data_IF_608130320316
#
_entry.id   IF_608130320316
#
_cell.length_a   1.000
_cell.length_b   1.000
_cell.length_c   1.000
_cell.angle_alpha   90.00
_cell.angle_beta   90.00
_cell.angle_gamma   90.00
#
_symmetry.space_group_name_H-M   'P 1'
#
loop_
_entity.id
_entity.type
_entity.pdbx_description
1 polymer ?
#
# COMPACT_ATOMS: atom_id res chain seq x y z
N UNK A 1 -11.05 -18.53 -14.32
CA UNK A 1 -11.43 -17.08 -14.29
C UNK A 1 -12.40 -16.98 -13.12
N UNK A 2 -13.47 -17.81 -13.28
CA UNK A 2 -14.72 -17.65 -12.32
C UNK A 2 -14.22 -17.69 -10.66
N UNK A 3 -13.12 -19.06 -10.48
CA UNK A 3 -12.25 -18.80 -9.09
C UNK A 3 -11.71 -17.87 -8.52
N UNK A 4 -10.67 -17.01 -9.52
CA UNK A 4 -10.22 -15.65 -9.59
C UNK A 4 -11.16 -14.54 -9.46
N UNK A 5 -12.26 -14.76 -9.85
CA UNK A 5 -13.30 -13.44 -9.98
C UNK A 5 -13.92 -13.79 -8.62
N UNK A 6 -14.28 -14.47 -8.63
CA UNK A 6 -14.59 -14.78 -6.77
C UNK A 6 -13.97 -14.79 -5.36
N UNK A 7 -12.81 -15.10 -5.56
CA UNK A 7 -11.70 -14.46 -4.91
C UNK A 7 -11.68 -12.91 -5.12
N UNK A 8 -11.81 -12.09 -5.80
CA UNK A 8 -11.43 -10.92 -5.63
C UNK A 8 -12.67 -9.87 -5.74
N UNK A 9 -14.03 -10.57 -5.51
CA UNK A 9 -15.27 -10.11 -5.62
C UNK A 9 -15.42 -9.03 -4.61
N UNK A 10 -14.97 -9.19 -3.29
CA UNK A 10 -14.68 -8.28 -2.43
C UNK A 10 -14.21 -6.55 -2.41
N UNK A 11 -13.11 -6.85 -3.22
CA UNK A 11 -12.60 -5.29 -3.66
C UNK A 11 -13.18 -4.00 -3.86
N UNK A 12 -14.66 -4.55 -4.67
CA UNK A 12 -15.41 -3.75 -5.33
C UNK A 12 -16.22 -2.92 -3.70
N UNK A 13 -16.35 -3.86 -2.89
CA UNK A 13 -17.10 -3.76 -1.17
C UNK A 13 -15.94 -2.21 -0.31
N UNK A 14 -14.49 -3.19 -0.53
CA UNK A 14 -13.49 -2.31 -0.01
C UNK A 14 -13.54 -0.18 -0.42
N UNK A 15 -13.55 -0.93 -1.99
CA UNK A 15 -13.55 0.73 -2.71
C UNK A 15 -14.97 1.56 -2.26
N UNK A 16 -15.85 1.01 -2.14
CA UNK A 16 -16.95 1.71 -1.60
C UNK A 16 -18.16 1.82 -0.49
N UNK A 17 -16.82 0.91 0.58
CA UNK A 17 -17.20 1.29 2.07
C UNK A 17 -16.72 2.60 2.47
N UNK A 18 -17.79 3.11 3.17
CA UNK A 18 -17.10 4.72 4.10
C UNK A 18 -16.11 4.36 5.31
N UNK A 19 -15.46 2.78 5.39
CA UNK A 19 -14.27 2.37 6.20
C UNK A 19 -13.43 3.27 5.35
N UNK A 20 -12.71 4.26 6.19
CA UNK A 20 -11.29 4.80 5.93
C UNK A 20 -10.10 3.58 6.06
N UNK A 21 -9.84 2.98 5.06
CA UNK A 21 -8.99 2.19 5.14
C UNK A 21 -7.64 2.68 4.92
N UNK A 22 -7.20 3.35 3.93
CA UNK A 22 -6.32 4.76 3.56
C UNK A 22 -5.62 5.30 5.00
N UNK A 23 -4.41 5.30 5.73
CA UNK A 23 -3.81 6.29 6.20
C UNK A 23 -3.72 7.42 6.16
N UNK A 24 -3.50 7.77 7.09
CA UNK A 24 -3.81 9.63 6.68
C UNK A 24 -2.93 10.28 5.24
N UNK A 25 -1.82 9.73 4.74
CA UNK A 25 -1.00 10.61 4.04
C UNK A 25 -1.35 10.29 2.67
N UNK A 26 -2.12 8.72 2.31
CA UNK A 26 -2.81 8.53 1.62
C UNK A 26 -4.58 8.65 1.45
N UNK A 27 -5.55 9.07 2.12
CA UNK A 27 -6.41 9.81 2.63
C UNK A 27 -6.34 11.01 2.03
N UNK A 28 -5.36 11.60 2.17
CA UNK A 28 -4.85 13.22 1.57
C UNK A 28 -5.03 13.25 0.33
N UNK A 29 -4.05 12.32 0.23
CA UNK A 29 -3.75 12.65 -1.46
C UNK A 29 -4.81 11.90 -2.70
N UNK A 30 -5.65 10.94 -1.54
CA UNK A 30 -7.03 10.38 -2.15
C UNK A 30 -8.11 11.76 -2.41
N UNK A 31 -8.11 12.54 -1.96
CA UNK A 31 -9.04 13.84 -1.68
C UNK A 31 -8.33 14.90 -2.45
N UNK A 32 -7.44 14.92 -2.33
CA UNK A 32 -6.40 15.94 -3.49
C UNK A 32 -6.64 15.66 -4.78
N UNK A 33 -6.60 14.35 -5.08
CA UNK A 33 -6.63 13.54 -6.60
C UNK A 33 -8.39 13.95 -7.15
N UNK A 34 -9.32 13.32 -6.01
CA UNK A 34 -10.85 13.87 -5.94
C UNK A 34 -11.08 15.23 -6.30
N UNK A 35 -10.34 16.00 -5.73
CA UNK A 35 -10.54 17.43 -6.13
C UNK A 35 -9.72 18.13 -7.19
N UNK A 36 -8.54 18.00 -7.85
CA UNK A 36 -8.22 17.78 -9.10
C UNK A 36 -9.39 17.12 -10.01
N UNK A 37 -9.76 16.01 -9.82
CA UNK A 37 -10.43 15.79 -11.00
C UNK A 37 -11.76 16.78 -10.93
N UNK A 38 -12.28 16.42 -10.07
CA UNK A 38 -13.60 18.03 -10.18
C UNK A 38 -13.05 19.36 -10.79
N UNK A 39 -12.16 19.63 -10.03
CA UNK A 39 -12.14 20.89 -11.13
C UNK A 39 -11.64 21.00 -12.35
N UNK A 40 -11.78 20.28 -12.97
CA UNK A 40 -11.03 19.61 -14.61
C UNK A 40 -12.46 19.19 -14.99
N UNK A 41 -13.77 19.15 -14.32
CA UNK A 41 -15.02 18.87 -15.15
C UNK A 41 -15.38 17.50 -15.07
N UNK A 42 -14.82 16.45 -14.30
CA UNK A 42 -14.90 14.86 -14.04
C UNK A 42 -16.09 14.91 -13.45
N UNK A 43 -17.13 13.65 -13.89
CA UNK A 43 -18.37 13.64 -13.11
C UNK A 43 -17.91 13.08 -11.42
N UNK A 44 -18.50 13.71 -10.62
CA UNK A 44 -18.39 13.10 -8.77
C UNK A 44 -18.05 11.67 -9.08
N UNK A 45 -18.96 10.57 -9.41
CA UNK A 45 -18.79 9.08 -9.55
C UNK A 45 -17.46 8.75 -10.18
N UNK A 46 -17.21 9.02 -11.66
CA UNK A 46 -15.76 8.83 -12.26
C UNK A 46 -14.87 9.63 -11.41
N UNK A 47 -14.86 10.61 -10.75
CA UNK A 47 -13.61 11.63 -10.31
C UNK A 47 -12.90 10.30 -8.48
N UNK A 48 -14.14 10.13 -8.22
CA UNK A 48 -14.31 9.09 -6.91
C UNK A 48 -13.34 7.81 -7.36
N UNK A 49 -14.10 7.38 -8.72
CA UNK A 49 -13.27 6.27 -8.84
C UNK A 49 -12.03 6.04 -9.35
N UNK A 50 -11.99 7.36 -9.82
CA UNK A 50 -10.48 7.87 -10.18
C UNK A 50 -9.48 8.10 -9.45
N UNK A 51 -9.75 8.53 -8.27
CA UNK A 51 -8.50 8.59 -7.45
C UNK A 51 -8.33 7.52 -6.82
N UNK A 52 -9.21 6.64 -6.76
CA UNK A 52 -9.13 5.45 -5.80
C UNK A 52 -7.85 4.27 -7.18
N UNK A 53 -8.26 4.45 -8.03
CA UNK A 53 -7.20 3.75 -8.65
C UNK A 53 -6.11 3.35 -8.61
N UNK A 54 -5.17 4.22 -7.99
CA UNK A 54 -3.90 3.65 -7.24
C UNK A 54 -4.12 2.46 -6.17
N UNK A 55 -4.93 2.04 -5.55
CA UNK A 55 -5.24 2.31 -4.46
C UNK A 55 -5.48 0.98 -3.92
N UNK A 56 -6.37 0.75 -5.24
CA UNK A 56 -7.10 -0.91 -6.32
C UNK A 56 -6.01 -1.76 -6.23
N UNK A 57 -4.79 -1.43 -6.56
CA UNK A 57 -4.24 -2.67 -6.76
C UNK A 57 -3.71 -3.26 -5.33
N UNK A 58 -3.02 -2.64 -4.30
CA UNK A 58 -2.79 -3.07 -3.17
C UNK A 58 -3.94 -3.70 -2.34
N UNK A 59 -5.12 -4.00 -2.85
CA UNK A 59 -6.23 -4.92 -2.52
C UNK A 59 -6.47 -5.94 -2.84
N UNK A 60 -5.57 -6.29 -4.07
CA UNK A 60 -5.40 -7.31 -3.77
C UNK A 60 -4.63 -8.66 -3.48
N UNK A 61 -3.96 -8.09 -2.24
CA UNK A 61 -3.03 -8.17 -1.48
C UNK A 61 -3.60 -8.46 0.06
N UNK A 62 -4.22 -7.79 -0.14
CA UNK A 62 -4.99 -7.18 1.32
C UNK A 62 -6.28 -8.26 1.20
N UNK A 63 -6.82 -8.66 0.32
CA UNK A 63 -8.01 -9.54 -0.38
C UNK A 63 -7.40 -11.13 0.00
N UNK A 64 -5.94 -11.19 -0.43
CA UNK A 64 -5.35 -12.68 -0.58
C UNK A 64 -4.50 -12.79 1.21
N UNK A 65 -4.46 -11.89 1.85
CA UNK A 65 -4.08 -11.68 3.09
C UNK A 65 -4.42 -12.33 4.19
N UNK A 66 -6.26 -11.90 3.92
CA UNK A 66 -7.07 -11.89 4.61
C UNK A 66 -7.36 -13.31 4.65
N UNK A 67 -7.80 -13.34 3.10
CA UNK A 67 -8.39 -15.15 2.97
C UNK A 67 -7.40 -16.38 3.12
N UNK A 68 -6.01 -16.01 3.46
CA UNK A 68 -4.85 -16.60 4.21
C UNK A 68 -4.90 -16.62 5.72
N UNK A 69 -5.02 -15.94 6.44
CA UNK A 69 -5.25 -15.40 7.90
C UNK A 69 -6.31 -16.03 8.63
N UNK A 70 -7.30 -15.69 7.83
CA UNK A 70 -8.42 -16.15 8.02
C UNK A 70 -9.49 -15.06 8.81
N UNK A 71 -8.66 -13.50 8.92
CA UNK A 71 -8.58 -12.39 9.46
C UNK A 71 -9.84 -11.25 8.34
N UNK A 72 -10.67 -10.42 9.33
CA UNK A 72 -11.03 -9.54 8.77
C UNK A 72 -10.54 -8.76 7.62
N UNK A 73 -11.03 -8.39 6.61
CA UNK A 73 -10.83 -7.55 5.33
C UNK A 73 -10.60 -6.41 5.71
N UNK A 74 -11.45 -5.51 6.31
CA UNK A 74 -11.54 -4.27 7.19
C UNK A 74 -9.83 -3.97 7.66
N UNK A 75 -10.03 -5.25 9.32
CA UNK A 75 -8.62 -4.64 9.70
C UNK A 75 -7.46 -4.91 9.11
N UNK A 76 -7.57 -6.15 8.28
CA UNK A 76 -6.41 -6.27 6.93
C UNK A 76 -6.06 -5.21 5.67
N UNK A 77 -6.83 -4.32 5.35
CA UNK A 77 -6.62 -3.38 5.07
C UNK A 77 -6.22 -2.40 5.44
N UNK A 78 -6.69 -1.83 6.74
CA UNK A 78 -6.16 -0.97 7.81
C UNK A 78 -4.95 -0.96 8.02
N UNK A 79 -4.31 -2.43 8.76
CA UNK A 79 -2.97 -2.94 8.89
C UNK A 79 -2.27 -2.72 7.75
N UNK A 80 -2.56 -3.23 6.52
CA UNK A 80 -1.84 -3.12 5.30
C UNK A 80 -1.53 -1.26 4.95
N UNK A 81 -2.34 -0.47 4.80
CA UNK A 81 -2.16 1.24 4.77
C UNK A 81 -1.97 2.03 5.82
N UNK A 82 -1.97 1.14 6.87
CA UNK A 82 -1.19 1.70 8.10
C UNK A 82 0.18 2.00 7.70
N UNK A 83 0.93 0.54 8.08
CA UNK A 83 2.28 -0.09 7.33
C UNK A 83 2.69 0.73 6.25
N UNK A 84 1.59 1.06 5.15
CA UNK A 84 2.25 1.47 4.18
C UNK A 84 2.25 3.27 4.23
N UNK A 85 1.94 3.85 4.88
CA UNK A 85 2.35 5.16 5.58
C UNK A 85 3.51 5.42 5.86
N UNK A 86 3.64 4.46 7.42
CA UNK A 86 4.09 4.56 8.18
C UNK A 86 5.63 4.11 7.55
N UNK A 87 5.95 3.84 6.62
CA UNK A 87 7.47 2.85 5.96
C UNK A 87 7.27 4.11 4.36
N UNK A 88 6.64 5.35 3.87
CA UNK A 88 6.33 5.96 3.00
C UNK A 88 6.41 5.02 1.63
N UNK A 89 5.84 3.94 1.73
CA UNK A 89 5.56 3.66 0.43
C UNK A 89 5.59 3.97 -0.81
N UNK A 90 4.71 5.01 -0.73
CA UNK A 90 3.97 5.62 -1.80
C UNK A 90 5.27 6.94 -2.43
N UNK A 91 6.44 7.06 -1.76
CA UNK A 91 7.33 8.14 -1.96
C UNK A 91 8.61 7.30 -2.69
N UNK A 92 8.77 5.44 -1.76
CA UNK A 92 9.35 5.05 -2.55
C UNK A 92 9.09 4.37 -3.91
N UNK A 93 8.00 4.28 -4.34
CA UNK A 93 7.28 3.52 -5.18
C UNK A 93 7.28 4.58 -6.61
N UNK A 94 7.24 6.22 -6.28
CA UNK A 94 7.29 7.07 -7.34
C UNK A 94 8.66 7.08 -7.81
N UNK A 95 9.78 6.78 -6.67
CA UNK A 95 11.31 6.99 -7.13
C UNK A 95 11.98 5.56 -7.81
N UNK A 96 10.79 4.55 -7.42
CA UNK A 96 11.44 3.58 -8.18
C UNK A 96 10.85 3.60 -10.08
N UNK A 97 10.07 4.97 -9.60
CA UNK A 97 9.02 5.00 -11.22
C UNK A 97 9.69 6.13 -11.99
N UNK A 98 10.46 6.53 -11.07
CA UNK A 98 11.77 7.69 -11.92
C UNK A 98 12.76 7.33 -12.73
N UNK A 99 12.88 6.04 -11.88
CA UNK A 99 14.79 5.54 -12.74
C UNK A 99 14.00 5.69 -13.96
N UNK A 100 15.69 5.27 -14.80
CA UNK A 100 16.07 4.97 -16.36
C UNK A 100 15.42 3.54 -16.40
N UNK A 101 14.05 3.40 -18.00
CA UNK A 101 13.20 2.33 -18.55
C UNK A 101 13.83 2.43 -20.23
N UNK A 102 15.34 2.61 -20.15
CA UNK A 102 15.48 3.18 -21.92
C UNK A 102 15.88 1.46 -22.33
N UNK A 103 16.12 0.58 -21.90
CA UNK A 103 16.76 -0.95 -21.89
C UNK A 103 15.58 -1.63 -21.59
N UNK A 104 15.27 -2.68 -22.17
CA UNK A 104 15.06 -3.96 -21.69
C UNK A 104 14.36 -4.39 -20.06
N UNK A 105 16.10 -4.53 -19.72
CA UNK A 105 16.56 -4.68 -18.49
C UNK A 105 16.59 -3.94 -17.50
N UNK A 106 16.32 -2.68 -17.71
CA UNK A 106 16.47 -1.32 -17.02
C UNK A 106 14.71 -1.48 -16.10
N UNK A 107 13.52 -2.35 -17.64
CA UNK A 107 12.16 -1.76 -16.98
C UNK A 107 12.10 -3.30 -16.60
N UNK A 108 12.64 -4.16 -16.91
CA UNK A 108 12.06 -5.88 -15.70
C UNK A 108 13.16 -5.19 -14.42
N UNK A 109 14.38 -4.45 -13.99
CA UNK A 109 14.78 -4.17 -12.84
C UNK A 109 13.43 -3.13 -12.05
N UNK A 110 13.37 -2.40 -12.37
CA UNK A 110 11.92 -1.60 -11.90
C UNK A 110 10.96 -2.36 -11.61
N UNK A 111 10.36 -3.43 -12.48
CA UNK A 111 9.21 -4.26 -12.31
C UNK A 111 9.58 -5.23 -10.90
N UNK A 112 10.61 -5.61 -10.81
CA UNK A 112 11.20 -6.71 -9.92
C UNK A 112 11.25 -5.70 -8.50
N UNK A 113 12.02 -4.49 -8.37
CA UNK A 113 12.01 -3.50 -7.47
C UNK A 113 10.52 -3.29 -6.87
N UNK A 114 9.29 -3.05 -7.82
CA UNK A 114 7.83 -2.68 -7.33
C UNK A 114 7.54 -3.98 -6.75
N UNK A 115 7.93 -5.39 -7.29
CA UNK A 115 7.35 -6.53 -6.48
C UNK A 115 7.66 -6.92 -5.46
N UNK A 116 9.03 -6.52 -4.89
CA UNK A 116 9.85 -6.52 -4.28
C UNK A 116 9.17 -5.52 -3.02
N UNK A 117 8.68 -4.82 -3.02
CA UNK A 117 8.15 -3.62 -2.11
C UNK A 117 6.73 -3.52 -1.75
N UNK A 118 5.87 -4.06 -2.89
CA UNK A 118 4.82 -4.78 -2.51
C UNK A 118 4.54 -6.37 -1.31
N UNK A 119 5.70 -6.92 -2.04
CA UNK A 119 5.79 -8.63 -1.13
C UNK A 119 6.18 -8.38 -0.13
N UNK A 120 7.37 -7.26 0.12
CA UNK A 120 7.24 -7.00 1.51
C UNK A 120 6.44 -6.58 2.51
N UNK A 121 5.65 -5.46 2.12
CA UNK A 121 4.77 -4.54 2.91
C UNK A 121 3.64 -6.26 3.14
N UNK A 122 3.66 -7.07 2.50
CA UNK A 122 2.63 -7.69 2.86
C UNK A 122 3.28 -9.04 3.42
N UNK A 123 4.34 -8.89 3.67
CA UNK A 123 4.94 -10.03 4.49
C UNK A 123 4.81 -9.40 6.32
N UNK A 124 5.19 -7.83 5.97
CA UNK A 124 5.39 -6.85 7.51
C UNK A 124 3.63 -7.22 7.93
N UNK A 125 2.49 -6.81 7.00
CA UNK A 125 1.01 -7.11 7.38
C UNK A 125 0.71 -7.68 7.71
N UNK A 126 1.11 -9.25 7.22
CA UNK A 126 1.34 -10.58 8.12
C UNK A 126 1.40 -11.03 9.28
N UNK A 127 2.86 -10.16 9.45
CA UNK A 127 3.45 -10.44 11.02
C UNK A 127 2.61 -9.18 11.91
N UNK A 128 2.41 -8.21 11.53
CA UNK A 128 1.86 -7.15 12.19
C UNK A 128 0.67 -7.54 12.71
N UNK A 129 -0.26 -8.43 11.93
CA UNK A 129 -2.01 -8.96 12.20
C UNK A 129 -1.59 -10.03 13.20
N UNK A 130 -0.06 -10.48 13.77
CA UNK A 130 -0.19 -11.79 14.14
C UNK A 130 0.16 -11.17 15.98
N UNK A 131 0.57 -9.94 15.67
CA UNK A 131 1.17 -9.16 17.31
C UNK A 131 -0.52 -9.29 17.96
N UNK A 132 -0.04 -8.81 19.25
CA UNK A 132 -1.36 -8.58 19.67
C UNK A 132 -2.00 -7.01 19.61
N UNK A 133 -3.17 -7.09 19.16
CA UNK A 133 -3.91 -5.85 19.37
C UNK A 133 -5.56 -5.89 19.09
N UNK A 134 -6.10 -4.77 19.52
CA UNK A 134 -7.89 -4.94 19.14
C UNK A 134 -7.72 -3.94 18.10
N UNK A 135 -7.12 -2.95 17.72
CA UNK A 135 -6.84 -2.04 16.70
C UNK A 135 -6.13 -2.61 15.97
N UNK A 136 -5.80 -1.83 14.24
CA UNK A 136 -4.98 -1.84 13.67
C UNK A 136 -3.78 -1.59 14.16
N UNK A 137 -3.77 -0.10 14.48
CA UNK A 137 -2.86 1.00 15.33
C UNK A 137 -2.27 -0.47 16.57
N UNK A 138 -2.94 -0.99 17.43
CA UNK A 138 -2.69 -1.49 18.48
C UNK A 138 -1.14 -2.97 18.18
N UNK A 139 -1.90 -3.28 16.86
CA UNK A 139 -1.16 -4.65 16.19
C UNK A 139 0.14 -3.86 15.44
N UNK A 140 -0.13 -2.70 14.66
CA UNK A 140 1.17 -2.29 14.30
C UNK A 140 2.34 -1.68 15.78
N UNK A 141 1.96 -0.85 16.49
CA UNK A 141 2.67 -0.25 17.22
C UNK A 141 3.02 -1.41 18.31
N UNK A 142 2.50 -2.68 18.63
CA UNK A 142 2.86 -3.72 19.59
C UNK A 142 3.90 -4.71 18.25
N UNK A 143 3.82 -5.08 17.05
CA UNK A 143 4.52 -5.44 16.30
C UNK A 143 5.80 -4.32 15.79
N UNK A 144 5.71 -2.93 15.87
CA UNK A 144 6.98 -2.25 15.67
C UNK A 144 7.58 -2.66 17.12
N UNK A 145 7.29 -2.46 17.92
CA UNK A 145 7.96 -2.45 19.52
C UNK A 145 8.77 -3.98 19.26
N UNK A 146 8.23 -5.16 18.67
CA UNK A 146 8.98 -6.40 18.95
C UNK A 146 9.79 -6.59 17.63
N UNK A 147 9.46 -5.39 16.78
CA UNK A 147 10.71 -5.94 15.96
C UNK A 147 11.67 -4.64 15.53
N UNK A 148 12.20 -3.83 16.94
CA UNK A 148 12.98 -2.43 16.53
C UNK A 148 14.18 -2.64 15.81
N UNK A 149 14.95 -3.33 16.22
CA UNK A 149 16.66 -3.66 15.61
C UNK A 149 15.94 -4.04 14.39
N UNK A 150 15.14 -4.58 13.81
CA UNK A 150 15.11 -4.92 12.22
C UNK A 150 14.19 -3.99 11.21
N UNK A 151 13.67 -3.08 12.17
CA UNK A 151 13.01 -2.07 11.35
C UNK A 151 14.20 -0.74 11.57
N UNK A 152 14.91 -0.19 12.95
CA UNK A 152 15.62 0.68 12.53
C UNK A 152 16.66 0.45 11.14
N UNK A 153 17.44 -0.62 10.95
CA UNK A 153 17.61 -1.12 9.97
C UNK A 153 17.43 -1.13 8.64
N UNK A 154 15.86 -1.28 8.69
CA UNK A 154 15.24 -1.25 7.22
C UNK A 154 14.88 0.35 7.17
N UNK A 155 14.85 1.29 8.05
CA UNK A 155 14.87 2.78 7.71
C UNK A 155 15.83 3.15 7.57
N UNK A 156 17.19 2.72 7.60
CA UNK A 156 18.60 3.14 7.79
C UNK A 156 18.67 2.78 5.72
N UNK A 157 18.40 1.68 5.57
CA UNK A 157 18.50 1.65 4.18
C UNK A 157 17.30 2.37 3.37
N UNK A 158 16.75 2.76 3.83
CA UNK A 158 15.75 3.41 3.14
C UNK A 158 15.85 4.92 2.84
N UNK A 159 16.52 5.58 3.77
CA UNK A 159 17.48 6.44 4.08
C UNK A 159 18.38 6.86 3.08
N UNK A 160 19.40 5.68 2.94
CA UNK A 160 20.49 5.80 2.15
C UNK A 160 19.98 5.88 0.49
N UNK A 161 19.05 4.76 0.35
CA UNK A 161 18.32 4.58 -1.10
C UNK A 161 17.82 6.62 -1.09
N UNK A 162 17.16 6.99 -0.18
CA UNK A 162 16.31 8.21 -0.06
C UNK A 162 17.79 9.11 -0.52
N UNK A 163 18.79 9.68 0.04
CA UNK A 163 19.77 9.82 -0.03
C UNK A 163 20.86 10.54 -1.13
N UNK A 164 20.71 8.65 -1.65
CA UNK A 164 21.87 8.34 -2.98
C UNK A 164 21.11 8.75 -4.54
N UNK A 165 19.73 8.87 -4.41
CA UNK A 165 18.97 8.71 -5.46
C UNK A 165 19.16 10.78 -5.86
N UNK A 166 19.76 11.28 -5.33
CA UNK A 166 19.73 12.91 -5.42
C UNK A 166 21.35 13.34 -6.31
N UNK A 167 22.19 12.46 -6.74
CA UNK A 167 23.62 12.45 -7.42
C UNK A 167 23.44 11.75 -8.15
N UNK A 168 23.01 11.84 -9.59
CA UNK A 168 22.93 11.47 -10.94
C UNK A 168 22.28 11.75 -12.09
#
# INVERSE_FOLDING_TARGET
IAEVTERYAPIAGLRSSDTVLLGHESATRDDELLEIAQRQGVPQELAREWSWILDSYPLLDVVRLGSQAGEDLELVGRVYFLLYDRFGIEALLKRIGALPQTTRWESLARMSMREDVYTTLVSMAAEALQAEGETAEDHVDTWERENQIQLARLRSALGDIAAGGAGG
#
